data_IF_843433581515
#
_entry.id   IF_843433581515
#
_cell.length_a   1.000
_cell.length_b   1.000
_cell.length_c   1.000
_cell.angle_alpha   90.00
_cell.angle_beta   90.00
_cell.angle_gamma   90.00
#
_symmetry.space_group_name_H-M   'P 1'
#
loop_
_entity.id
_entity.type
_entity.pdbx_description
1 polymer ?
#
# COMPACT_ATOMS: atom_id res chain seq x y z
N UNK A 1 6.85 0.66 -7.47
CA UNK A 1 7.77 1.41 -7.66
C UNK A 1 8.82 1.39 -8.34
N UNK A 2 8.73 1.91 -10.04
CA UNK A 2 9.88 1.96 -11.01
C UNK A 2 11.50 2.01 -10.41
N UNK A 3 12.39 1.48 -11.16
CA UNK A 3 13.39 2.29 -10.91
C UNK A 3 14.18 3.43 -11.91
N UNK A 4 13.43 4.13 -12.41
CA UNK A 4 13.06 5.12 -13.36
C UNK A 4 12.76 6.96 -12.21
N UNK A 5 13.35 7.46 -12.53
CA UNK A 5 12.91 8.56 -11.08
C UNK A 5 11.15 9.16 -11.46
N UNK A 6 10.57 9.43 -12.28
CA UNK A 6 9.17 9.51 -12.84
C UNK A 6 8.95 8.51 -14.08
N UNK A 7 7.74 7.93 -13.86
CA UNK A 7 7.05 7.42 -14.85
C UNK A 7 5.62 8.35 -15.92
N UNK A 8 6.35 7.96 -16.95
CA UNK A 8 5.16 8.56 -17.92
C UNK A 8 3.82 8.45 -17.89
N UNK A 9 3.01 9.47 -18.12
CA UNK A 9 1.21 8.95 -17.84
C UNK A 9 0.95 7.97 -18.42
N UNK A 10 1.00 7.66 -19.48
CA UNK A 10 0.50 6.73 -20.45
C UNK A 10 0.94 5.64 -20.06
N UNK A 11 2.00 5.19 -18.99
CA UNK A 11 2.77 3.70 -18.29
C UNK A 11 1.93 4.04 -16.90
N UNK A 12 1.53 4.45 -16.07
CA UNK A 12 1.44 4.81 -15.14
C UNK A 12 0.50 3.34 -14.39
N UNK A 13 -0.38 2.91 -15.39
CA UNK A 13 -2.21 2.46 -15.09
C UNK A 13 -1.88 1.36 -15.83
N UNK A 14 -2.11 -0.06 -14.96
CA UNK A 14 -2.16 -1.47 -15.80
C UNK A 14 -4.00 -1.42 -14.95
N UNK A 15 -4.60 -1.96 -16.41
CA UNK A 15 -5.87 -2.40 -15.42
C UNK A 15 -6.18 -3.79 -16.01
N UNK A 16 -6.62 -4.84 -15.16
CA UNK A 16 -7.16 -6.34 -15.53
C UNK A 16 -8.17 -6.11 -14.94
N UNK A 17 -9.57 -6.65 -15.90
CA UNK A 17 -10.42 -6.95 -15.80
C UNK A 17 -10.76 -8.70 -15.53
N UNK A 18 -11.56 -9.24 -14.40
CA UNK A 18 -11.83 -10.39 -14.48
C UNK A 18 -13.50 -10.55 -14.34
N UNK A 19 -14.01 -9.57 -14.44
CA UNK A 19 -15.45 -10.05 -14.23
C UNK A 19 -16.21 -9.69 -12.94
N UNK A 20 -17.85 -9.15 -13.38
CA UNK A 20 -18.52 -9.27 -11.69
C UNK A 20 -18.13 -8.20 -11.00
N UNK A 21 -17.67 -6.84 -11.61
CA UNK A 21 -17.03 -5.90 -11.23
C UNK A 21 -15.89 -5.87 -10.42
N UNK A 22 -14.61 -7.38 -10.36
CA UNK A 22 -13.52 -7.25 -10.19
C UNK A 22 -12.81 -7.17 -11.06
N UNK A 23 -11.78 -5.82 -10.28
CA UNK A 23 -10.62 -5.70 -11.11
C UNK A 23 -9.19 -5.65 -10.26
N UNK A 24 -7.93 -5.92 -11.24
CA UNK A 24 -6.76 -5.79 -10.83
C UNK A 24 -6.36 -4.43 -10.81
N UNK A 25 -5.90 -3.02 -10.72
CA UNK A 25 -5.41 -2.25 -11.42
C UNK A 25 -3.73 -2.07 -10.21
N UNK A 26 -2.81 -2.14 -10.98
CA UNK A 26 -1.55 -1.73 -11.27
C UNK A 26 -0.93 -0.11 -11.37
N UNK A 27 -0.62 -0.01 -10.68
CA UNK A 27 -0.20 1.68 -10.38
C UNK A 27 1.37 1.84 -10.24
N UNK A 28 2.21 2.44 -11.29
CA UNK A 28 3.48 2.56 -11.31
C UNK A 28 3.51 4.05 -11.35
N UNK A 29 4.67 4.41 -9.95
CA UNK A 29 5.01 5.47 -9.72
C UNK A 29 7.25 5.29 -9.81
N UNK A 30 7.52 6.69 -10.28
CA UNK A 30 9.21 6.09 -10.22
C UNK A 30 9.29 6.67 -8.98
N UNK A 31 10.21 6.17 -8.79
CA UNK A 31 11.09 6.74 -7.22
C UNK A 31 10.91 7.78 -6.23
N UNK A 32 11.12 8.65 -6.86
CA UNK A 32 11.56 10.20 -7.13
C UNK A 32 10.10 11.22 -6.63
N UNK A 33 8.67 9.83 -7.13
CA UNK A 33 7.11 10.38 -6.74
C UNK A 33 6.32 10.29 -5.86
N UNK A 34 6.07 10.89 -5.40
CA UNK A 34 5.30 11.01 -4.42
C UNK A 34 4.10 10.31 -4.42
N UNK A 35 3.40 8.83 -4.26
CA UNK A 35 2.35 8.65 -4.58
C UNK A 35 1.21 8.88 -3.94
N UNK A 36 0.38 9.13 -5.29
CA UNK A 36 -1.24 9.74 -4.79
C UNK A 36 -2.21 8.57 -5.28
N UNK A 37 -3.02 7.68 -4.41
CA UNK A 37 -3.27 6.73 -5.27
C UNK A 37 -4.66 6.83 -5.41
N UNK A 38 -5.75 7.71 -4.42
CA UNK A 38 -7.29 8.18 -4.96
C UNK A 38 -7.06 8.55 -6.12
N UNK A 39 -5.79 9.94 -6.60
CA UNK A 39 -5.79 10.53 -8.15
C UNK A 39 -5.38 9.60 -8.83
N UNK A 40 -4.60 8.86 -8.89
CA UNK A 40 -4.46 7.74 -10.02
C UNK A 40 -5.52 6.65 -10.17
N UNK A 41 -6.28 6.36 -9.14
CA UNK A 41 -7.54 5.61 -9.22
C UNK A 41 -8.32 6.18 -10.23
N UNK A 42 -8.62 7.58 -9.95
CA UNK A 42 -9.65 8.92 -10.33
C UNK A 42 -9.42 9.16 -12.27
N UNK A 43 -7.98 8.44 -12.49
CA UNK A 43 -7.68 9.14 -13.86
C UNK A 43 -7.93 7.47 -14.37
N UNK A 44 -8.03 6.26 -13.64
CA UNK A 44 -8.24 4.94 -14.61
C UNK A 44 -9.92 4.57 -15.25
N UNK A 45 -9.95 5.27 -16.50
CA UNK A 45 -11.27 5.41 -17.21
C UNK A 45 -11.62 4.12 -18.19
N UNK A 46 -12.05 3.09 -16.92
CA UNK A 46 -12.32 1.67 -17.37
C UNK A 46 -13.73 1.67 -17.46
N UNK A 47 -14.15 1.07 -18.28
CA UNK A 47 -15.78 0.85 -18.24
C UNK A 47 -15.95 0.23 -17.04
N UNK A 48 -16.83 0.06 -16.04
CA UNK A 48 -17.05 -0.80 -14.87
C UNK A 48 -16.47 0.14 -13.82
N UNK A 49 -14.88 0.50 -14.13
CA UNK A 49 -14.26 0.97 -12.67
C UNK A 49 -14.69 2.13 -12.64
N UNK A 50 -15.61 2.45 -11.60
CA UNK A 50 -15.79 4.02 -10.79
C UNK A 50 -14.90 4.32 -9.65
N UNK A 51 -13.67 4.91 -9.41
CA UNK A 51 -13.14 5.08 -7.79
C UNK A 51 -13.72 6.70 -7.67
N UNK A 52 -14.80 6.68 -6.50
CA UNK A 52 -14.93 7.99 -5.58
C UNK A 52 -14.47 7.74 -4.72
N UNK A 53 -13.31 8.91 -4.69
CA UNK A 53 -11.87 8.47 -3.53
C UNK A 53 -13.25 8.75 -1.79
N UNK A 54 -14.28 9.66 -2.02
CA UNK A 54 -15.21 9.85 -0.76
C UNK A 54 -15.79 8.64 -0.55
N UNK A 55 -16.08 7.57 -1.39
CA UNK A 55 -17.34 6.80 -1.45
C UNK A 55 -16.57 5.46 -1.50
N UNK A 56 -15.30 5.05 -2.07
CA UNK A 56 -14.65 3.85 -2.03
C UNK A 56 -14.03 3.58 -0.36
N UNK A 57 -14.61 2.37 -0.26
CA UNK A 57 -13.76 1.95 1.00
C UNK A 57 -12.07 1.47 0.86
N UNK A 58 -11.16 2.23 1.59
CA UNK A 58 -9.94 1.26 1.27
C UNK A 58 -9.64 0.26 2.57
N UNK A 59 -9.11 -1.06 1.88
CA UNK A 59 -8.60 -1.79 3.13
C UNK A 59 -7.29 -1.98 2.72
N UNK A 60 -5.95 -1.72 4.09
CA UNK A 60 -4.66 -2.05 3.89
C UNK A 60 -4.19 -3.39 4.99
N UNK A 61 -3.65 -3.96 4.60
CA UNK A 61 -3.17 -4.93 5.14
C UNK A 61 -1.78 -4.56 6.10
N UNK A 62 -1.64 -4.55 7.31
CA UNK A 62 -1.09 -4.02 8.03
C UNK A 62 0.12 -5.30 8.84
N UNK A 63 1.28 -5.33 8.44
CA UNK A 63 1.79 -6.60 9.39
C UNK A 63 2.57 -5.49 10.12
N UNK A 64 2.53 -6.37 11.44
CA UNK A 64 2.85 -6.26 12.62
C UNK A 64 3.94 -7.16 13.44
N UNK A 65 5.26 -7.19 13.36
CA UNK A 65 6.17 -7.62 13.67
C UNK A 65 6.37 -8.14 14.93
N UNK A 66 6.49 -8.77 15.90
CA UNK A 66 6.36 -9.66 16.95
C UNK A 66 7.54 -10.62 17.35
N UNK A 67 8.12 -10.39 18.80
CA UNK A 67 9.52 -11.10 19.01
C UNK A 67 8.89 -12.71 19.21
N UNK A 68 9.66 -13.85 18.61
CA UNK A 68 9.78 -14.96 18.92
C UNK A 68 10.48 -15.34 19.86
N UNK A 69 9.95 -16.74 20.67
CA UNK A 69 11.14 -17.15 21.62
C UNK A 69 11.65 -17.86 21.30
N UNK A 70 11.73 -18.44 20.02
CA UNK A 70 12.46 -19.34 19.23
C UNK A 70 14.19 -19.12 18.92
N UNK A 71 14.68 -20.00 18.97
CA UNK A 71 16.09 -19.74 18.70
C UNK A 71 16.69 -19.27 17.24
N UNK A 72 16.40 -18.01 16.90
CA UNK A 72 17.39 -17.31 16.04
C UNK A 72 18.29 -16.16 15.87
N UNK A 73 17.29 -14.82 16.50
CA UNK A 73 17.96 -13.80 16.55
C UNK A 73 18.13 -13.28 17.51
N UNK A 74 19.51 -12.56 17.82
CA UNK A 74 20.01 -12.24 18.95
C UNK A 74 18.77 -11.49 19.77
N UNK A 75 18.13 -11.41 20.79
CA UNK A 75 17.15 -11.03 21.58
C UNK A 75 17.15 -9.14 21.57
N UNK A 76 17.97 -9.04 21.76
CA UNK A 76 18.47 -7.13 21.39
C UNK A 76 18.39 -6.54 20.17
N UNK A 77 18.71 -7.41 19.20
CA UNK A 77 18.58 -7.18 17.94
C UNK A 77 16.82 -7.10 17.43
N UNK A 78 16.20 -8.33 18.03
CA UNK A 78 14.75 -8.23 18.16
C UNK A 78 13.89 -7.62 18.35
N UNK A 79 14.27 -6.73 19.55
CA UNK A 79 14.04 -5.25 20.20
C UNK A 79 14.44 -4.50 19.49
N UNK A 80 15.34 -3.79 19.53
CA UNK A 80 15.86 -2.96 18.26
C UNK A 80 14.56 -3.09 16.83
N UNK A 81 15.04 -4.11 16.16
CA UNK A 81 14.08 -4.15 14.98
C UNK A 81 12.16 -3.72 15.17
N UNK A 82 12.05 -4.42 16.36
CA UNK A 82 10.19 -4.21 16.74
C UNK A 82 10.00 -2.63 16.96
N UNK A 83 11.23 -1.76 17.75
CA UNK A 83 10.97 -0.20 17.73
C UNK A 83 11.46 0.39 16.67
N UNK A 84 12.38 -0.10 15.81
CA UNK A 84 12.69 0.87 14.62
C UNK A 84 10.74 0.37 13.68
N UNK A 85 10.43 -0.54 13.31
CA UNK A 85 9.40 -0.88 12.58
C UNK A 85 8.52 -0.26 13.02
N UNK A 86 7.92 -0.01 14.23
CA UNK A 86 6.54 0.64 15.38
C UNK A 86 6.99 2.66 14.36
N UNK A 87 8.32 3.08 14.34
CA UNK A 87 8.85 4.12 14.47
C UNK A 87 8.60 3.98 12.81
N UNK A 88 8.67 3.27 11.95
CA UNK A 88 8.59 3.46 10.93
C UNK A 88 7.01 4.23 9.97
N UNK A 89 7.43 4.62 9.25
CA UNK A 89 5.91 5.61 8.64
C UNK A 89 5.13 4.87 7.75
N UNK A 90 3.49 5.07 8.32
CA UNK A 90 2.70 4.46 8.13
C UNK A 90 2.80 4.57 6.48
N UNK A 91 2.26 3.26 6.02
CA UNK A 91 1.69 3.39 4.44
C UNK A 91 0.53 3.96 4.29
N UNK A 92 -0.11 4.35 5.14
CA UNK A 92 -1.30 5.35 4.87
C UNK A 92 -1.33 6.55 4.27
N UNK A 93 -0.05 7.39 4.89
CA UNK A 93 0.28 8.38 5.23
C UNK A 93 1.06 8.66 3.24
N UNK A 94 2.02 7.63 3.17
CA UNK A 94 2.83 7.48 2.14
C UNK A 94 1.96 7.46 0.26
N UNK A 95 0.59 6.85 0.93
CA UNK A 95 -0.03 6.88 -0.33
C UNK A 95 -1.43 7.68 -0.49
N UNK A 96 -1.47 8.65 0.65
CA UNK A 96 -2.53 9.84 0.51
C UNK A 96 -3.80 9.17 0.76
N UNK A 97 -4.14 7.89 1.21
CA UNK A 97 -5.31 7.59 0.99
C UNK A 97 -5.92 8.39 2.53
N UNK A 98 -7.51 9.00 2.38
CA UNK A 98 -8.17 9.96 3.17
C UNK A 98 -8.71 8.97 4.43
N UNK A 99 -8.20 9.55 5.51
CA UNK A 99 -7.91 8.49 6.59
C UNK A 99 -9.36 8.43 7.34
N UNK A 100 -10.73 8.82 7.17
CA UNK A 100 -11.92 8.35 7.50
C UNK A 100 -12.26 7.40 6.71
N UNK A 101 -11.93 6.65 5.77
CA UNK A 101 -12.13 5.80 4.57
C UNK A 101 -10.77 4.64 4.56
N UNK A 102 -9.96 4.33 5.45
CA UNK A 102 -9.01 3.77 5.59
C UNK A 102 -9.33 2.52 6.75
N UNK A 103 -9.56 1.12 6.12
CA UNK A 103 -9.83 0.20 7.30
C UNK A 103 -8.40 -0.59 7.46
N UNK A 104 -7.63 -0.94 8.72
CA UNK A 104 -6.12 -1.58 8.58
C UNK A 104 -6.72 -2.54 8.90
N UNK A 105 -6.28 -3.81 8.36
CA UNK A 105 -6.28 -5.43 8.63
C UNK A 105 -5.10 -5.61 9.36
N UNK A 106 -5.31 -5.57 10.60
CA UNK A 106 -3.58 -6.51 11.24
C UNK A 106 -3.67 -7.49 11.11
N UNK A 107 -2.23 -7.84 11.24
CA UNK A 107 -1.80 -9.74 10.37
C UNK A 107 -0.39 -9.64 11.64
N UNK A 108 -0.08 -10.57 12.56
CA UNK A 108 1.04 -10.54 13.68
C UNK A 108 1.62 -11.71 12.45
N UNK A 109 2.97 -11.31 12.27
CA UNK A 109 4.32 -11.59 12.22
C UNK A 109 5.38 -12.24 12.62
N UNK A 110 5.87 -13.54 13.48
CA UNK A 110 6.88 -13.54 13.98
C UNK A 110 7.90 -13.50 13.38
N UNK A 111 9.01 -12.94 13.73
CA UNK A 111 10.41 -13.28 13.55
C UNK A 111 11.44 -13.43 14.34
#
# INVERSE_FOLDING_TARGET
VEDCPRVEAGQRIEVTRYGDGFFRVLLHFGFMEEPNVPEALRLCRVEGLNVEPMRTTYFLSRETVIPTKRFGMAPWRERLFVVLQKNANSSMSYFQLPVNRVIELGTQVEI
#
